data_IF_243803126195
#
_entry.id   IF_243803126195
#
_cell.length_a   1.000
_cell.length_b   1.000
_cell.length_c   1.000
_cell.angle_alpha   90.00
_cell.angle_beta   90.00
_cell.angle_gamma   90.00
#
_symmetry.space_group_name_H-M   'P 1'
#
loop_
_entity.id
_entity.type
_entity.pdbx_description
1 polymer ?
#
# COMPACT_ATOMS: atom_id res chain seq x y z
N UNK A 1 64.83 39.14 67.03
CA UNK A 1 65.08 40.63 66.26
C UNK A 1 63.73 40.50 65.39
N UNK A 2 63.25 41.59 65.66
CA UNK A 2 61.78 42.34 64.43
C UNK A 2 60.88 41.13 63.94
N UNK A 3 59.80 40.83 63.80
CA UNK A 3 59.16 41.87 63.73
C UNK A 3 58.27 41.26 62.21
N UNK A 4 56.68 40.80 62.16
CA UNK A 4 55.77 41.17 61.19
C UNK A 4 54.27 40.55 62.31
N UNK A 5 53.74 41.53 62.25
CA UNK A 5 52.09 41.17 62.73
C UNK A 5 51.17 40.30 61.18
N UNK A 6 50.43 39.99 61.43
CA UNK A 6 48.91 40.05 60.82
C UNK A 6 47.95 39.43 61.35
N UNK A 7 46.82 40.11 62.10
CA UNK A 7 45.67 40.53 61.59
C UNK A 7 44.68 38.85 61.96
N UNK A 8 43.99 39.24 63.37
CA UNK A 8 42.89 38.15 63.48
C UNK A 8 41.28 38.37 62.74
N UNK A 9 41.22 37.71 62.02
CA UNK A 9 39.81 37.40 61.40
C UNK A 9 39.13 36.58 61.87
N UNK A 10 37.99 36.61 63.04
CA UNK A 10 36.99 36.14 63.41
C UNK A 10 35.71 35.57 62.68
N UNK A 11 35.79 34.50 62.11
CA UNK A 11 34.89 33.84 61.37
C UNK A 11 33.88 32.86 62.49
N UNK A 12 32.93 32.85 62.82
CA UNK A 12 32.48 31.94 63.39
C UNK A 12 31.33 30.68 62.76
N UNK A 13 32.26 29.98 63.17
CA UNK A 13 31.58 28.61 62.21
C UNK A 13 30.97 27.83 63.12
N UNK A 14 29.51 27.91 62.96
CA UNK A 14 28.49 26.77 63.35
C UNK A 14 28.33 25.54 63.43
N UNK A 15 29.68 24.74 64.03
CA UNK A 15 29.25 23.46 63.89
C UNK A 15 27.49 22.70 64.55
N UNK A 16 27.49 22.38 62.90
CA UNK A 16 26.36 21.68 63.29
C UNK A 16 26.66 20.01 63.27
N UNK A 17 26.90 18.81 64.46
CA UNK A 17 26.99 17.82 64.31
C UNK A 17 26.02 17.19 63.33
N UNK A 18 26.95 16.52 62.95
CA UNK A 18 26.61 15.15 61.93
C UNK A 18 27.53 13.99 62.47
N UNK A 19 27.21 12.91 63.08
CA UNK A 19 27.27 11.50 63.82
C UNK A 19 28.11 10.76 62.38
N UNK A 20 29.33 10.82 62.09
CA UNK A 20 29.80 9.79 61.02
C UNK A 20 29.17 8.34 62.00
N UNK A 21 28.53 7.82 61.14
CA UNK A 21 28.20 6.25 61.33
C UNK A 21 28.79 5.64 59.99
N UNK A 22 29.33 4.42 60.39
CA UNK A 22 30.14 3.75 59.55
C UNK A 22 29.42 2.60 59.01
N UNK A 23 28.58 3.06 57.57
CA UNK A 23 27.86 2.55 57.03
C UNK A 23 27.31 2.72 56.13
N UNK A 24 28.65 2.13 54.67
CA UNK A 24 28.43 2.89 53.33
C UNK A 24 26.85 2.18 52.78
N UNK A 25 25.75 2.72 53.11
CA UNK A 25 24.99 2.69 51.99
C UNK A 25 24.74 2.26 50.73
N UNK A 26 25.01 1.16 50.22
CA UNK A 26 25.18 1.60 48.81
C UNK A 26 23.70 1.50 48.28
N UNK A 27 23.70 2.21 47.64
CA UNK A 27 22.68 2.72 46.73
C UNK A 27 22.52 1.96 45.62
N UNK A 28 21.97 1.40 45.77
CA UNK A 28 21.41 0.49 44.49
C UNK A 28 21.04 1.04 43.04
N UNK A 29 21.60 1.43 42.45
CA UNK A 29 21.44 1.96 41.06
C UNK A 29 20.29 0.50 40.45
N UNK A 30 19.21 1.26 39.99
CA UNK A 30 17.75 0.35 39.65
C UNK A 30 18.82 -0.60 38.45
N UNK A 31 18.82 -1.71 38.32
CA UNK A 31 18.65 -2.54 37.46
C UNK A 31 17.99 -2.55 36.42
N UNK A 32 18.62 -1.75 35.08
CA UNK A 32 18.26 -1.19 33.82
C UNK A 32 17.68 -2.76 33.47
N UNK A 33 16.33 -2.66 33.90
CA UNK A 33 15.82 -4.10 32.72
C UNK A 33 15.44 -3.87 31.87
N UNK A 34 16.30 -4.85 30.98
CA UNK A 34 16.41 -4.74 29.64
C UNK A 34 15.32 -5.09 28.96
N UNK A 35 14.73 -4.38 28.41
CA UNK A 35 13.21 -4.48 27.86
C UNK A 35 13.36 -5.82 26.95
N UNK A 36 12.61 -6.28 27.05
CA UNK A 36 12.93 -8.00 26.14
C UNK A 36 12.44 -7.26 24.16
N UNK A 37 14.12 -7.00 23.45
CA UNK A 37 14.36 -6.87 22.23
C UNK A 37 12.82 -7.81 21.63
N UNK A 38 11.79 -7.63 21.13
CA UNK A 38 10.64 -7.79 20.27
C UNK A 38 11.33 -8.24 19.45
N UNK A 39 11.54 -9.86 19.27
CA UNK A 39 11.91 -10.70 18.21
C UNK A 39 11.10 -10.31 16.77
N UNK A 40 11.87 -9.59 16.53
CA UNK A 40 11.07 -9.54 15.00
C UNK A 40 10.72 -10.88 14.32
N UNK A 41 9.31 -11.34 14.23
CA UNK A 41 8.74 -12.28 13.66
C UNK A 41 9.29 -12.53 12.18
N UNK A 42 10.38 -12.91 11.69
CA UNK A 42 9.94 -13.62 10.36
C UNK A 42 8.66 -13.60 9.55
N UNK A 43 8.60 -12.33 9.00
CA UNK A 43 7.25 -12.17 7.67
C UNK A 43 7.33 -14.23 6.77
N UNK A 44 6.76 -14.99 7.38
CA UNK A 44 7.69 -16.24 6.75
C UNK A 44 7.03 -16.12 5.29
N UNK A 45 5.83 -15.38 4.40
CA UNK A 45 5.55 -14.97 3.49
C UNK A 45 6.32 -13.55 2.40
N UNK A 46 6.98 -13.01 3.53
CA UNK A 46 7.98 -11.38 2.95
C UNK A 46 9.03 -12.13 2.05
N UNK A 47 9.45 -11.56 1.29
CA UNK A 47 10.25 -12.31 0.40
C UNK A 47 11.73 -10.64 1.41
N UNK A 48 12.72 -11.38 1.26
CA UNK A 48 13.80 -10.37 2.31
C UNK A 48 14.79 -10.55 1.51
N UNK A 49 15.35 -11.58 0.08
CA UNK A 49 16.27 -11.61 -0.16
C UNK A 49 16.55 -10.49 -1.25
N UNK A 50 18.03 -10.44 -2.07
CA UNK A 50 18.01 -9.34 -2.72
C UNK A 50 17.19 -9.18 -3.65
N UNK A 51 16.44 -8.20 -4.73
CA UNK A 51 16.00 -7.59 -5.46
C UNK A 51 16.60 -8.07 -6.93
N UNK A 52 16.16 -8.96 -7.74
CA UNK A 52 16.57 -9.48 -8.98
C UNK A 52 15.72 -8.90 -9.76
N UNK A 53 15.89 -8.84 -11.31
CA UNK A 53 14.99 -8.84 -12.34
C UNK A 53 13.85 -9.49 -12.78
N UNK A 54 14.77 -11.35 -13.24
CA UNK A 54 13.70 -11.91 -13.39
C UNK A 54 14.09 -13.27 -12.26
N UNK A 55 13.22 -14.25 -12.28
CA UNK A 55 14.09 -15.54 -11.50
C UNK A 55 13.27 -16.41 -12.61
N UNK A 56 14.09 -17.62 -12.68
CA UNK A 56 13.14 -19.02 -13.27
C UNK A 56 12.49 -19.22 -13.07
N UNK A 57 11.79 -19.48 -12.19
CA UNK A 57 10.28 -19.72 -11.13
C UNK A 57 9.07 -18.78 -11.97
N UNK A 58 9.61 -17.16 -12.05
CA UNK A 58 8.80 -16.55 -12.40
C UNK A 58 8.99 -15.73 -14.03
N UNK A 59 9.69 -16.51 -14.66
CA UNK A 59 9.85 -16.51 -16.14
C UNK A 59 8.46 -17.17 -16.66
N UNK A 60 7.20 -16.92 -16.42
CA UNK A 60 5.95 -17.39 -17.47
C UNK A 60 6.00 -17.45 -18.60
N UNK A 61 5.62 -18.34 -19.63
CA UNK A 61 5.53 -18.34 -20.78
C UNK A 61 4.34 -17.55 -21.76
N UNK A 62 3.27 -16.71 -21.06
CA UNK A 62 2.31 -16.81 -21.44
C UNK A 62 1.93 -15.86 -20.09
N UNK A 63 0.76 -14.77 -20.16
CA UNK A 63 0.20 -13.95 -18.99
C UNK A 63 -1.24 -13.99 -18.96
N UNK A 64 -1.28 -15.82 -19.26
CA UNK A 64 -2.44 -16.02 -18.45
C UNK A 64 -2.04 -17.52 -18.10
N UNK A 65 -0.90 -17.68 -17.26
CA UNK A 65 -0.23 -18.48 -16.86
C UNK A 65 -1.07 -18.20 -15.19
N UNK A 66 -1.28 -19.55 -14.62
CA UNK A 66 -2.15 -19.79 -13.34
C UNK A 66 -1.52 -21.02 -12.59
N UNK A 67 -2.01 -20.82 -11.03
CA UNK A 67 -2.17 -22.04 -10.71
C UNK A 67 -3.12 -22.88 -10.82
N UNK A 68 -3.48 -23.89 -10.53
CA UNK A 68 -5.18 -24.75 -10.63
C UNK A 68 -5.53 -24.19 -9.28
N UNK A 69 -6.96 -24.07 -9.76
CA UNK A 69 -8.06 -23.56 -8.91
C UNK A 69 -7.39 -22.30 -7.39
N UNK A 70 -7.35 -21.38 -8.20
CA UNK A 70 -6.76 -20.22 -7.58
C UNK A 70 -7.90 -19.94 -6.18
N UNK A 71 -7.58 -19.13 -5.20
CA UNK A 71 -8.67 -19.00 -4.46
C UNK A 71 -8.92 -16.82 -4.35
N UNK A 72 -8.27 -16.73 -5.37
CA UNK A 72 -8.29 -15.34 -5.49
C UNK A 72 -9.39 -15.68 -6.72
N UNK A 73 -9.99 -14.85 -6.98
CA UNK A 73 -11.23 -14.58 -8.29
C UNK A 73 -10.57 -13.38 -9.05
N UNK A 74 -10.98 -13.80 -10.73
CA UNK A 74 -10.55 -13.54 -11.58
C UNK A 74 -9.75 -14.38 -12.53
N UNK A 75 -9.39 -13.63 -13.56
CA UNK A 75 -8.42 -14.04 -14.78
C UNK A 75 -7.45 -13.37 -14.08
N UNK A 76 -6.19 -14.25 -14.22
CA UNK A 76 -4.63 -13.89 -14.20
C UNK A 76 -4.35 -13.00 -15.09
N UNK A 77 -3.15 -12.26 -14.93
CA UNK A 77 -2.34 -11.11 -16.22
C UNK A 77 -0.86 -10.93 -15.45
N UNK A 78 -0.60 -12.21 -15.68
CA UNK A 78 0.55 -12.06 -15.21
C UNK A 78 2.05 -11.32 -16.76
N UNK A 79 2.48 -10.08 -15.66
CA UNK A 79 3.61 -9.68 -16.97
C UNK A 79 4.73 -9.61 -16.31
N UNK A 80 5.12 -10.05 -15.62
CA UNK A 80 6.52 -10.12 -14.83
C UNK A 80 7.14 -11.40 -14.52
N UNK A 81 8.37 -10.96 -15.34
CA UNK A 81 9.28 -12.53 -15.13
C UNK A 81 10.06 -12.51 -13.60
N UNK A 82 9.95 -11.73 -12.78
CA UNK A 82 10.11 -11.61 -11.12
C UNK A 82 9.54 -13.11 -10.53
N UNK A 83 8.09 -13.00 -10.64
CA UNK A 83 7.48 -14.35 -9.44
C UNK A 83 5.92 -14.74 -10.54
N UNK A 84 5.67 -15.92 -10.49
CA UNK A 84 4.38 -16.00 -10.83
C UNK A 84 3.67 -16.18 -9.74
N UNK A 85 2.52 -15.87 -9.60
CA UNK A 85 1.01 -15.82 -9.01
C UNK A 85 1.15 -17.43 -7.96
N UNK A 86 1.30 -16.97 -6.54
CA UNK A 86 1.31 -18.39 -5.45
C UNK A 86 0.32 -18.20 -4.51
N UNK A 87 0.17 -19.10 -3.80
CA UNK A 87 -0.75 -19.01 -2.62
C UNK A 87 -0.10 -19.73 -1.45
N UNK A 88 -0.01 -19.06 -0.08
CA UNK A 88 0.58 -19.33 1.10
C UNK A 88 -0.79 -19.68 2.46
N UNK A 89 -0.85 -20.43 3.26
CA UNK A 89 -1.66 -20.36 4.36
C UNK A 89 -1.12 -19.94 5.60
N UNK A 90 -1.61 -18.68 6.02
CA UNK A 90 -1.15 -18.23 7.72
C UNK A 90 -2.49 -18.17 8.27
N UNK A 91 -2.43 -19.19 9.86
CA UNK A 91 -3.67 -18.82 10.25
C UNK A 91 -4.85 -18.94 9.97
N UNK A 92 -4.84 -20.14 9.03
CA UNK A 92 -5.62 -20.43 8.11
C UNK A 92 -6.76 -19.64 7.23
N UNK A 93 -5.86 -18.90 7.02
CA UNK A 93 -6.23 -17.80 5.96
C UNK A 93 -5.32 -17.65 4.63
N UNK A 94 -6.07 -18.34 3.54
CA UNK A 94 -5.13 -18.37 2.16
C UNK A 94 -5.10 -17.26 1.56
N UNK A 95 -3.87 -16.74 1.50
CA UNK A 95 -3.26 -15.36 0.81
C UNK A 95 -2.65 -15.73 -0.79
N UNK A 96 -3.20 -15.11 -1.70
CA UNK A 96 -2.59 -14.77 -3.05
C UNK A 96 -1.53 -14.02 -2.95
N UNK A 97 -0.40 -14.32 -3.49
CA UNK A 97 1.37 -13.38 -3.44
C UNK A 97 1.25 -13.01 -4.65
N UNK A 98 1.35 -11.70 -4.83
CA UNK A 98 1.62 -11.00 -5.95
C UNK A 98 3.13 -9.90 -5.69
N UNK A 99 4.35 -10.50 -6.20
CA UNK A 99 5.32 -9.89 -6.65
C UNK A 99 5.64 -9.46 -7.34
N UNK A 100 6.39 -8.06 -7.54
CA UNK A 100 6.78 -7.94 -8.64
C UNK A 100 7.95 -6.82 -8.57
N UNK A 101 8.54 -6.93 -9.17
CA UNK A 101 10.26 -5.71 -8.89
C UNK A 101 10.56 -4.99 -10.39
N UNK A 102 11.45 -3.94 -10.15
CA UNK A 102 11.67 -2.67 -11.01
C UNK A 102 11.97 -3.90 -12.66
N UNK A 103 11.51 -3.18 -13.71
CA UNK A 103 11.38 -3.90 -14.85
C UNK A 103 11.75 -5.24 -15.07
N UNK A 104 10.82 -5.68 -14.53
CA UNK A 104 10.57 -7.20 -14.60
C UNK A 104 9.88 -7.51 -15.44
N UNK A 105 8.83 -6.35 -16.15
CA UNK A 105 7.76 -6.69 -17.58
C UNK A 105 8.43 -7.23 -18.57
N UNK A 106 8.46 -8.90 -18.89
CA UNK A 106 9.08 -9.42 -19.76
C UNK A 106 7.84 -10.02 -21.06
N UNK A 107 6.68 -9.76 -20.94
CA UNK A 107 5.35 -9.86 -22.04
C UNK A 107 5.08 -8.50 -22.84
N UNK A 108 5.18 -7.42 -22.01
CA UNK A 108 4.52 -6.01 -23.35
C UNK A 108 6.07 -5.61 -23.83
N UNK A 109 5.73 -4.81 -25.08
CA UNK A 109 7.28 -4.42 -25.62
C UNK A 109 7.64 -3.66 -24.65
N UNK A 110 9.41 -3.61 -24.54
CA UNK A 110 10.29 -3.09 -23.89
C UNK A 110 10.20 -1.54 -23.63
N UNK A 111 9.75 -0.65 -22.81
CA UNK A 111 10.29 0.46 -22.59
C UNK A 111 8.35 0.68 -22.59
N UNK A 112 7.55 0.24 -22.39
CA UNK A 112 5.91 0.47 -22.26
C UNK A 112 5.64 0.98 -21.00
N UNK A 113 4.94 -0.39 -20.51
CA UNK A 113 4.14 -0.75 -19.63
C UNK A 113 5.30 -1.64 -18.69
N UNK A 114 4.45 -0.98 -16.88
CA UNK A 114 5.26 -1.22 -15.85
C UNK A 114 4.76 -2.18 -15.56
N UNK A 115 6.13 -3.70 -14.90
CA UNK A 115 5.44 -4.67 -14.15
C UNK A 115 4.40 -5.19 -13.62
N UNK A 116 3.54 -5.81 -13.80
CA UNK A 116 2.34 -6.43 -12.81
C UNK A 116 1.78 -7.69 -12.86
N UNK A 117 1.08 -8.24 -12.14
CA UNK A 117 0.53 -9.32 -11.79
C UNK A 117 -0.62 -8.80 -11.18
N UNK A 118 -1.88 -9.08 -12.06
CA UNK A 118 -2.62 -8.46 -11.75
C UNK A 118 -4.23 -9.89 -11.90
N UNK A 119 -5.52 -10.14 -11.36
CA UNK A 119 -6.37 -10.46 -11.54
C UNK A 119 -7.38 -9.36 -12.05
N UNK A 120 -8.12 -10.01 -13.37
CA UNK A 120 -9.28 -9.11 -14.18
C UNK A 120 -10.13 -9.55 -13.75
N UNK A 121 -11.38 -8.80 -13.55
CA UNK A 121 -12.91 -8.66 -13.41
C UNK A 121 -13.44 -8.82 -14.24
N UNK A 122 -14.82 -9.37 -14.48
CA UNK A 122 -15.78 -9.49 -15.63
C UNK A 122 -16.38 -7.99 -15.49
N UNK A 123 -16.01 -7.29 -16.46
CA UNK A 123 -16.54 -5.65 -16.45
C UNK A 123 -18.43 -5.83 -16.45
N UNK A 124 -18.86 -4.90 -16.03
CA UNK A 124 -20.38 -4.55 -15.90
C UNK A 124 -20.36 -3.34 -17.19
N UNK A 125 -21.09 -4.14 -18.31
CA UNK A 125 -20.68 -3.39 -19.55
C UNK A 125 -22.60 -2.91 -19.82
N UNK A 126 -23.14 -2.52 -18.90
CA UNK A 126 -24.20 -1.22 -18.94
C UNK A 126 -23.84 0.00 -18.24
N UNK A 127 -25.07 0.73 -18.78
CA UNK A 127 -25.04 1.98 -17.69
C UNK A 127 -25.99 2.63 -17.60
N UNK A 128 -27.36 1.80 -17.07
CA UNK A 128 -28.28 2.01 -16.68
C UNK A 128 -28.47 2.27 -15.12
N UNK A 129 -29.24 2.89 -14.08
CA UNK A 129 -28.84 3.20 -12.90
C UNK A 129 -29.31 1.74 -11.72
N UNK A 130 -28.42 1.39 -11.32
CA UNK A 130 -28.10 0.32 -10.46
C UNK A 130 -27.00 -0.67 -11.22
N UNK A 131 -26.12 -0.66 -12.18
CA UNK A 131 -25.19 -0.84 -13.22
C UNK A 131 -23.99 -0.84 -12.19
N UNK A 132 -23.48 -2.12 -11.67
CA UNK A 132 -22.25 -1.36 -11.13
C UNK A 132 -20.87 -2.93 -10.76
N UNK A 133 -19.66 -2.90 -10.50
CA UNK A 133 -18.78 -3.62 -10.54
C UNK A 133 -18.30 -3.63 -8.97
N UNK A 134 -18.67 -4.66 -7.84
CA UNK A 134 -17.97 -4.79 -6.32
C UNK A 134 -17.13 -5.74 -6.56
N UNK A 135 -16.09 -5.52 -6.07
CA UNK A 135 -14.91 -6.22 -6.07
C UNK A 135 -14.27 -6.21 -4.10
N UNK A 136 -14.67 -7.37 -2.99
CA UNK A 136 -14.28 -7.15 -1.62
C UNK A 136 -13.08 -8.21 -1.52
N UNK A 137 -12.05 -7.86 -0.75
CA UNK A 137 -11.70 -8.62 -0.05
C UNK A 137 -10.46 -8.13 0.76
N UNK A 138 -9.67 -8.75 1.69
CA UNK A 138 -8.76 -8.59 2.73
C UNK A 138 -6.99 -8.23 2.06
N UNK A 139 -6.70 -7.27 2.21
CA UNK A 139 -5.41 -7.33 1.60
C UNK A 139 -4.07 -6.88 2.79
N UNK A 140 -2.99 -7.60 2.45
CA UNK A 140 -1.61 -6.94 3.43
C UNK A 140 -0.61 -6.61 2.30
N UNK A 141 -0.05 -5.05 2.85
CA UNK A 141 0.98 -5.04 1.77
C UNK A 141 2.09 -4.86 2.55
N UNK A 142 3.49 -5.64 2.58
CA UNK A 142 4.55 -6.47 2.60
C UNK A 142 5.68 -5.09 2.06
N UNK A 143 5.59 -4.58 1.29
CA UNK A 143 6.46 -4.19 0.35
C UNK A 143 5.79 -3.04 -1.22
N UNK A 144 6.55 -1.80 -1.34
CA UNK A 144 6.52 -1.35 -2.53
C UNK A 144 7.04 -0.96 -2.98
N UNK A 145 6.99 -0.32 -4.27
CA UNK A 145 8.09 0.50 -4.97
C UNK A 145 8.37 1.69 -4.36
N UNK A 146 10.06 1.86 -4.37
CA UNK A 146 10.85 3.04 -4.04
C UNK A 146 11.90 3.64 -4.90
N UNK A 147 11.78 4.49 -5.22
CA UNK A 147 12.79 5.53 -6.43
C UNK A 147 13.36 6.65 -5.79
N UNK A 148 14.57 7.60 -6.22
CA UNK A 148 15.01 8.94 -5.72
C UNK A 148 13.92 9.77 -5.85
N UNK A 149 12.69 9.44 -6.27
CA UNK A 149 11.47 11.03 -6.74
C UNK A 149 10.30 10.25 -6.22
N UNK A 150 9.22 11.02 -5.02
CA UNK A 150 8.38 11.19 -4.38
C UNK A 150 7.20 10.65 -5.60
N UNK A 151 7.53 11.04 -6.87
CA UNK A 151 6.73 11.14 -7.57
C UNK A 151 6.29 9.94 -8.36
N UNK A 152 7.36 9.20 -8.52
CA UNK A 152 7.58 7.96 -9.15
C UNK A 152 7.71 6.51 -8.12
N UNK A 153 7.41 7.43 -6.98
CA UNK A 153 7.07 5.83 -5.75
C UNK A 153 5.54 5.68 -5.90
N UNK A 154 5.89 4.43 -5.41
CA UNK A 154 4.29 3.57 -4.88
C UNK A 154 4.39 2.61 -6.02
N UNK A 155 3.31 1.61 -5.93
CA UNK A 155 2.90 1.02 -6.13
C UNK A 155 1.14 0.83 -6.31
N UNK A 156 0.75 0.52 -7.39
CA UNK A 156 -1.05 0.35 -7.74
C UNK A 156 -1.40 -1.03 -6.94
N UNK A 157 -2.31 -1.18 -5.80
CA UNK A 157 -2.92 -2.63 -5.22
C UNK A 157 -4.04 -2.70 -5.92
N UNK A 158 -5.28 -1.75 -6.76
CA UNK A 158 -6.15 -2.03 -7.28
C UNK A 158 -6.89 -1.11 -8.07
N UNK A 159 -7.49 -0.89 -9.16
CA UNK A 159 -7.93 -0.06 -10.31
C UNK A 159 -9.16 -0.29 -10.52
N UNK A 160 -9.55 0.83 -10.67
CA UNK A 160 -10.93 0.91 -11.50
C UNK A 160 -11.00 1.47 -13.08
N UNK A 161 -11.73 0.97 -13.82
CA UNK A 161 -11.42 0.84 -15.48
C UNK A 161 -12.84 1.26 -15.81
N UNK A 162 -12.86 1.64 -17.51
CA UNK A 162 -13.86 1.77 -17.92
C UNK A 162 -13.80 2.55 -19.27
N UNK A 163 -14.20 2.33 -20.15
CA UNK A 163 -14.28 2.76 -21.97
C UNK A 163 -15.39 3.35 -21.65
N UNK A 164 -14.94 4.86 -22.51
CA UNK A 164 -16.22 5.93 -22.60
C UNK A 164 -16.00 6.28 -24.39
N UNK A 165 -17.06 6.65 -25.18
CA UNK A 165 -17.10 7.47 -26.22
C UNK A 165 -16.64 8.66 -26.16
N UNK A 166 -16.04 9.61 -27.62
CA UNK A 166 -15.82 10.00 -28.03
C UNK A 166 -13.88 10.40 -28.26
N UNK A 167 -13.77 9.46 -27.52
CA UNK A 167 -11.82 8.96 -27.99
C UNK A 167 -11.25 9.70 -27.11
N UNK A 168 -9.91 9.73 -27.05
CA UNK A 168 -8.83 10.43 -25.90
C UNK A 168 -8.53 9.55 -25.06
N UNK A 169 -7.37 9.18 -24.04
CA UNK A 169 -6.54 8.22 -23.61
C UNK A 169 -6.55 6.86 -24.36
N UNK A 170 -5.57 5.81 -24.06
CA UNK A 170 -5.82 4.34 -24.50
C UNK A 170 -6.90 3.77 -24.65
N UNK A 171 -6.56 2.89 -25.32
CA UNK A 171 -7.86 2.09 -25.81
C UNK A 171 -8.79 1.43 -24.76
N UNK A 172 -7.85 0.70 -23.23
CA UNK A 172 -8.19 1.05 -21.69
C UNK A 172 -8.41 1.09 -20.71
N UNK A 173 -8.41 2.69 -20.80
CA UNK A 173 -7.86 3.54 -20.03
C UNK A 173 -8.24 3.26 -18.75
N UNK A 174 -7.31 3.55 -17.67
CA UNK A 174 -7.81 3.29 -16.19
C UNK A 174 -8.59 4.52 -15.59
N UNK A 175 -9.84 4.42 -15.08
CA UNK A 175 -10.58 5.43 -14.20
C UNK A 175 -9.91 6.16 -12.96
N UNK A 176 -9.46 5.39 -11.81
CA UNK A 176 -8.57 5.58 -10.71
C UNK A 176 -7.89 4.70 -10.27
N UNK A 177 -6.58 4.57 -9.65
CA UNK A 177 -5.94 3.55 -9.15
C UNK A 177 -5.47 4.05 -8.11
N UNK A 178 -5.52 2.66 -7.18
CA UNK A 178 -5.08 3.05 -5.50
C UNK A 178 -3.66 2.58 -5.10
N UNK A 179 -2.99 4.06 -5.10
CA UNK A 179 -1.41 4.13 -5.28
C UNK A 179 -1.15 3.91 -3.34
N UNK A 180 -0.22 2.74 -3.30
CA UNK A 180 0.18 2.99 -2.01
C UNK A 180 2.09 3.25 -2.09
N UNK A 181 2.20 4.16 -1.27
CA UNK A 181 3.47 4.91 -0.92
C UNK A 181 4.25 4.24 0.08
N UNK A 182 5.40 4.01 0.19
CA UNK A 182 6.06 3.56 1.63
C UNK A 182 6.54 4.73 2.28
N UNK A 183 5.92 4.72 3.85
CA UNK A 183 6.64 5.01 4.85
C UNK A 183 7.59 4.87 5.88
N UNK A 184 8.60 4.94 6.02
CA UNK A 184 9.96 4.57 6.39
C UNK A 184 10.50 4.58 8.16
N UNK A 185 10.55 3.68 8.72
CA UNK A 185 10.82 3.98 10.07
C UNK A 185 12.05 3.16 10.56
N UNK A 186 12.42 3.42 11.64
CA UNK A 186 13.72 2.25 12.38
C UNK A 186 13.08 1.15 12.72
N UNK A 187 14.00 0.01 12.39
CA UNK A 187 13.70 -1.56 12.46
C UNK A 187 14.08 -1.80 13.43
N UNK A 188 14.86 -0.60 14.65
CA UNK A 188 15.01 -1.42 16.03
C UNK A 188 16.77 -1.71 15.74
N UNK A 189 16.95 -1.75 14.79
CA UNK A 189 18.67 -2.04 14.80
C UNK A 189 19.19 -0.65 13.75
N UNK A 190 18.91 0.37 13.95
CA UNK A 190 19.23 1.33 13.67
C UNK A 190 18.92 1.73 11.74
N UNK A 191 18.25 0.70 10.85
CA UNK A 191 18.21 0.60 9.46
C UNK A 191 16.65 1.56 9.18
N UNK A 192 16.29 1.76 8.24
CA UNK A 192 14.85 2.46 7.51
C UNK A 192 14.61 1.47 6.81
N UNK A 193 13.55 0.95 7.11
CA UNK A 193 12.65 -0.16 6.35
C UNK A 193 11.09 0.84 6.27
N UNK A 194 10.22 -0.08 5.37
CA UNK A 194 9.01 0.64 5.27
C UNK A 194 8.17 -0.31 6.20
N UNK A 195 7.00 0.21 7.00
CA UNK A 195 6.84 -0.16 8.21
C UNK A 195 5.44 0.28 7.81
N UNK A 196 4.87 1.79 7.02
CA UNK A 196 3.39 1.84 6.60
C UNK A 196 3.33 2.19 5.38
N UNK A 197 2.00 2.44 4.71
CA UNK A 197 1.42 2.56 3.72
C UNK A 197 0.70 3.79 3.53
N UNK A 198 1.06 5.04 2.93
CA UNK A 198 0.10 5.64 2.48
C UNK A 198 -0.97 5.28 1.44
N UNK A 199 -1.66 5.23 1.49
CA UNK A 199 -2.89 4.82 0.48
C UNK A 199 -3.52 6.38 -0.36
N UNK A 200 -3.06 6.37 -1.64
CA UNK A 200 -3.94 7.57 -2.29
C UNK A 200 -4.60 7.31 -3.47
N UNK A 201 -5.42 7.74 -3.63
CA UNK A 201 -6.05 7.56 -5.52
C UNK A 201 -5.56 8.88 -6.06
N UNK A 202 -4.96 7.61 -7.02
CA UNK A 202 -4.85 8.94 -8.71
C UNK A 202 -5.81 8.48 -9.92
N UNK A 203 -6.69 9.67 -9.77
CA UNK A 203 -7.79 9.77 -10.48
C UNK A 203 -8.15 10.80 -11.62
N UNK A 204 -8.78 10.37 -12.66
CA UNK A 204 -8.69 11.33 -14.03
C UNK A 204 -9.62 12.55 -13.99
N UNK A 205 -8.78 13.78 -14.27
CA UNK A 205 -9.68 15.10 -14.21
C UNK A 205 -10.78 15.05 -15.42
N UNK A 206 -10.08 14.05 -16.44
CA UNK A 206 -11.16 14.17 -17.11
C UNK A 206 -11.44 12.72 -17.87
N UNK A 207 -11.92 12.27 -19.06
CA UNK A 207 -11.83 11.00 -19.20
C UNK A 207 -10.80 10.60 -20.08
N UNK A 208 -10.30 9.41 -19.93
CA UNK A 208 -8.76 9.22 -20.85
C UNK A 208 -7.93 9.74 -20.38
N UNK A 209 -7.85 10.46 -19.25
CA UNK A 209 -6.93 11.65 -18.45
C UNK A 209 -5.80 11.04 -18.30
N UNK A 210 -4.37 11.65 -18.34
CA UNK A 210 -3.21 10.81 -18.28
C UNK A 210 -2.15 11.81 -17.81
N UNK A 211 -1.21 11.67 -17.02
CA UNK A 211 0.28 12.81 -16.35
C UNK A 211 -0.48 13.63 -15.59
N UNK A 212 0.47 14.76 -15.46
CA UNK A 212 0.33 15.53 -14.39
C UNK A 212 -1.13 16.75 -14.90
N UNK A 213 -1.47 16.86 -15.84
CA UNK A 213 -2.39 17.79 -16.30
C UNK A 213 -3.75 16.45 -16.53
N UNK A 214 -3.55 15.33 -16.65
CA UNK A 214 -5.11 14.70 -16.56
C UNK A 214 -5.51 13.72 -15.57
N UNK A 215 -4.62 14.15 -14.70
CA UNK A 215 -4.78 13.04 -13.34
C UNK A 215 -4.50 13.93 -11.77
N UNK A 216 -5.19 13.48 -10.90
CA UNK A 216 -5.07 14.12 -9.46
C UNK A 216 -4.76 12.70 -8.38
N UNK A 217 -3.43 13.44 -7.84
CA UNK A 217 -3.57 12.58 -6.55
C UNK A 217 -4.46 12.72 -5.34
N UNK A 218 -5.11 12.35 -4.38
CA UNK A 218 -5.82 12.30 -3.49
C UNK A 218 -4.97 11.01 -2.61
N UNK A 219 -4.72 11.71 -1.27
CA UNK A 219 -4.62 11.41 -0.03
C UNK A 219 -5.86 10.51 0.78
N UNK A 220 -6.02 9.30 1.16
CA UNK A 220 -6.85 8.66 1.38
C UNK A 220 -6.87 8.10 3.39
N UNK A 221 -5.98 7.44 3.30
CA UNK A 221 -5.40 6.81 4.43
C UNK A 221 -4.05 5.78 4.70
N UNK A 222 -3.75 5.45 5.90
CA UNK A 222 -2.52 4.93 6.06
C UNK A 222 -2.99 3.94 6.21
N UNK A 223 -2.02 2.67 6.13
CA UNK A 223 -2.38 1.27 6.35
C UNK A 223 -0.66 0.17 6.89
N UNK A 224 -0.85 0.50 8.12
CA UNK A 224 0.41 -0.34 9.03
C UNK A 224 1.07 -1.61 7.95
N UNK A 225 2.78 -1.94 7.77
CA UNK A 225 2.59 -3.25 7.00
C UNK A 225 2.51 -4.26 7.95
N UNK A 226 2.06 -5.50 6.65
CA UNK A 226 1.30 -6.52 7.46
C UNK A 226 0.46 -6.22 7.87
N UNK A 227 -0.41 -5.44 7.65
CA UNK A 227 -2.12 -5.14 8.94
C UNK A 227 -3.03 -6.03 7.58
N UNK A 228 -3.31 -7.05 8.14
CA UNK A 228 -4.62 -7.43 7.34
C UNK A 228 -6.01 -6.06 7.46
N UNK A 229 -6.10 -5.76 6.17
CA UNK A 229 -7.11 -4.59 5.94
C UNK A 229 -8.10 -4.63 4.88
N UNK A 230 -9.58 -4.52 5.18
CA UNK A 230 -10.57 -5.08 4.65
C UNK A 230 -10.55 -4.25 3.55
N UNK A 231 -10.88 -4.42 2.06
CA UNK A 231 -11.27 -3.63 1.31
C UNK A 231 -12.39 -3.52 0.26
N UNK A 232 -13.29 -2.97 0.50
CA UNK A 232 -14.17 -3.09 -1.35
C UNK A 232 -14.26 -1.58 -1.72
N UNK A 233 -14.22 -2.46 -3.64
CA UNK A 233 -14.14 -0.98 -4.19
C UNK A 233 -15.66 -1.73 -4.35
N UNK A 234 -16.32 -0.48 -4.96
CA UNK A 234 -17.49 -0.59 -6.03
C UNK A 234 -17.73 1.10 -7.12
N UNK A 235 -17.63 0.05 -8.22
CA UNK A 235 -17.70 0.98 -9.47
C UNK A 235 -18.86 0.86 -10.37
N UNK A 236 -19.93 2.06 -10.16
CA UNK A 236 -21.45 1.71 -11.19
C UNK A 236 -21.46 3.37 -11.47
N UNK A 237 -23.35 2.81 -11.92
CA UNK A 237 -24.38 4.11 -12.02
C UNK A 237 -25.13 3.94 -10.99
N UNK A 238 -25.02 5.16 -10.79
CA UNK A 238 -26.22 5.50 -9.78
C UNK A 238 -27.19 7.12 -10.65
N UNK A 239 -28.64 6.63 -9.63
CA UNK A 239 -29.10 8.23 -10.01
C UNK A 239 -28.49 9.67 -9.08
N UNK A 240 -28.33 10.31 -9.82
CA UNK A 240 -27.65 11.48 -9.32
C UNK A 240 -28.78 12.20 -8.03
N UNK A 241 -28.41 12.70 -7.01
CA UNK A 241 -29.43 12.59 -5.91
C UNK A 241 -29.80 14.00 -5.54
N UNK A 242 -28.99 14.73 -6.48
CA UNK A 242 -29.60 16.15 -6.67
C UNK A 242 -30.52 16.37 -7.94
N UNK A 243 -30.06 15.68 -9.03
CA UNK A 243 -31.24 16.05 -10.27
C UNK A 243 -31.58 14.42 -10.82
N UNK A 244 -32.75 13.81 -10.53
CA UNK A 244 -33.24 12.97 -11.04
C UNK A 244 -33.14 12.61 -12.43
N UNK A 245 -33.47 13.38 -13.38
CA UNK A 245 -33.04 12.96 -14.91
C UNK A 245 -31.37 12.90 -15.16
N UNK A 246 -30.59 13.09 -14.07
CA UNK A 246 -29.18 12.63 -14.60
C UNK A 246 -28.45 11.53 -13.53
N UNK A 247 -27.66 10.94 -14.22
CA UNK A 247 -27.04 9.55 -13.78
C UNK A 247 -25.39 10.33 -13.22
N UNK A 248 -24.70 9.90 -11.89
CA UNK A 248 -23.55 9.56 -11.55
C UNK A 248 -23.03 8.19 -12.42
N UNK A 249 -21.32 8.62 -12.72
CA UNK A 249 -21.04 7.34 -12.29
C UNK A 249 -19.57 7.59 -11.33
N UNK A 250 -19.48 6.14 -9.95
CA UNK A 250 -18.87 6.60 -9.61
C UNK A 250 -17.57 5.19 -9.10
N UNK A 251 -16.99 5.72 -8.51
CA UNK A 251 -16.21 4.70 -7.84
C UNK A 251 -15.81 5.05 -6.32
N UNK A 252 -16.85 4.11 -5.33
CA UNK A 252 -16.90 4.20 -4.05
C UNK A 252 -15.85 3.20 -3.62
N UNK A 253 -14.85 3.36 -2.42
CA UNK A 253 -14.09 2.21 -1.78
C UNK A 253 -14.13 2.47 -0.07
N UNK A 254 -14.12 1.52 0.36
CA UNK A 254 -14.10 1.22 1.88
C UNK A 254 -12.63 0.39 2.34
N UNK A 255 -11.72 1.52 2.97
CA UNK A 255 -10.53 0.76 3.15
C UNK A 255 -10.18 0.88 4.69
N UNK A 256 -10.31 -0.32 5.44
CA UNK A 256 -10.33 -0.43 6.96
C UNK A 256 -11.20 0.03 7.36
N UNK A 257 -12.68 -0.19 7.14
CA UNK A 257 -13.75 0.57 7.15
C UNK A 257 -14.14 2.07 7.12
N UNK A 258 -12.87 2.86 6.66
CA UNK A 258 -13.15 4.31 5.86
C UNK A 258 -13.59 4.36 4.94
N UNK A 259 -14.58 4.87 4.63
CA UNK A 259 -15.31 5.53 3.27
C UNK A 259 -14.94 6.71 2.60
N UNK A 260 -14.11 6.28 1.24
CA UNK A 260 -13.89 7.03 0.24
C UNK A 260 -14.70 7.00 -1.16
N UNK A 261 -15.71 7.79 -1.17
CA UNK A 261 -15.97 8.05 -2.38
C UNK A 261 -16.10 8.95 -3.22
N UNK A 262 -15.76 8.81 -4.89
CA UNK A 262 -16.42 9.73 -5.50
C UNK A 262 -16.38 9.46 -7.10
N UNK A 263 -17.35 10.37 -7.80
CA UNK A 263 -17.78 10.82 -9.31
C UNK A 263 -17.06 10.98 -9.89
N UNK A 264 -16.88 9.98 -10.78
CA UNK A 264 -15.90 9.75 -12.11
C UNK A 264 -16.33 10.99 -12.97
N UNK A 265 -15.63 12.16 -13.17
CA UNK A 265 -16.09 13.36 -14.52
C UNK A 265 -16.61 12.26 -15.28
N UNK A 266 -17.45 12.86 -16.80
CA UNK A 266 -18.25 12.58 -17.52
C UNK A 266 -19.20 11.39 -18.04
N UNK A 267 -20.28 11.04 -16.42
CA UNK A 267 -20.82 10.40 -16.42
C UNK A 267 -21.68 9.81 -17.79
N UNK A 268 -21.88 10.43 -18.66
CA UNK A 268 -22.46 10.45 -20.23
C UNK A 268 -21.72 9.62 -20.86
N UNK A 269 -20.25 9.58 -20.76
CA UNK A 269 -19.31 9.47 -21.81
C UNK A 269 -18.88 8.04 -21.32
N UNK A 270 -19.28 7.35 -20.23
CA UNK A 270 -18.62 6.15 -19.85
C UNK A 270 -19.68 5.17 -20.48
N UNK A 271 -19.15 3.46 -20.83
CA UNK A 271 -19.88 2.92 -21.39
C UNK A 271 -20.04 1.60 -20.14
N UNK A 272 -18.77 1.08 -19.21
CA UNK A 272 -18.85 -0.02 -18.55
C UNK A 272 -18.52 0.52 -17.32
N UNK A 273 -18.33 -0.58 -16.73
CA UNK A 273 -17.70 -0.42 -15.31
C UNK A 273 -16.48 -1.46 -14.70
N UNK A 274 -15.49 -1.82 -14.30
CA UNK A 274 -14.45 -2.47 -14.81
C UNK A 274 -13.43 -2.48 -13.18
N UNK A 275 -12.87 -3.32 -12.51
CA UNK A 275 -11.85 -3.55 -11.22
C UNK A 275 -10.68 -4.52 -12.35
N UNK A 276 -9.94 -4.04 -11.75
CA UNK A 276 -8.35 -4.84 -11.71
C UNK A 276 -8.01 -5.22 -10.16
N UNK A 277 -7.26 -5.83 -9.21
CA UNK A 277 -6.62 -6.03 -8.31
C UNK A 277 -5.85 -6.77 -8.30
N UNK A 278 -4.12 -6.62 -7.36
CA UNK A 278 -3.00 -7.28 -7.33
C UNK A 278 -1.52 -6.29 -6.90
N UNK A 279 -0.51 -6.58 -8.38
CA UNK A 279 0.16 -5.62 -8.28
C UNK A 279 0.29 -5.38 -9.23
N UNK A 280 0.88 -3.43 -9.19
CA UNK A 280 0.79 -3.17 -10.80
C UNK A 280 2.03 -2.05 -10.50
N UNK A 281 2.56 -1.38 -11.35
CA UNK A 281 3.86 -0.63 -10.48
C UNK A 281 5.22 -0.68 -9.89
N UNK A 282 6.22 -0.34 -10.18
CA UNK A 282 7.10 -0.86 -9.73
C UNK A 282 8.61 -0.61 -9.96
N UNK A 283 8.62 0.95 -10.51
CA UNK A 283 9.56 2.22 -10.97
C UNK A 283 11.14 1.91 -10.08
N UNK A 284 11.52 1.36 -9.07
CA UNK A 284 12.74 1.02 -8.15
C UNK A 284 12.18 0.31 -7.09
N UNK A 285 12.64 -0.86 -6.68
CA UNK A 285 12.76 -1.71 -5.80
C UNK A 285 12.01 -2.86 -6.28
N UNK A 286 11.21 -3.65 -5.21
CA UNK A 286 10.17 -4.28 -5.39
C UNK A 286 8.48 -4.17 -4.15
N UNK A 287 8.05 -4.65 -4.98
CA UNK A 287 6.80 -4.31 -4.53
C UNK A 287 6.34 -5.56 -3.86
N UNK A 288 5.82 -6.39 -2.96
CA UNK A 288 4.96 -7.47 -2.32
C UNK A 288 3.40 -7.02 -2.03
N UNK A 289 2.36 -7.35 -2.58
CA UNK A 289 0.93 -7.37 -2.41
C UNK A 289 0.56 -8.71 -1.94
N UNK A 290 -0.10 -9.02 -0.77
CA UNK A 290 -1.00 -10.06 -0.38
C UNK A 290 -2.62 -10.21 -0.37
N UNK A 291 -3.62 -11.20 -0.97
CA UNK A 291 -4.59 -10.99 -1.48
C UNK A 291 -5.52 -12.01 -0.13
N UNK A 292 -6.53 -11.80 0.39
CA UNK A 292 -7.25 -13.03 1.19
C UNK A 292 -8.67 -12.53 0.85
N UNK A 293 -9.92 -14.05 0.93
CA UNK A 293 -10.90 -13.74 0.83
C UNK A 293 -11.41 -12.78 0.11
N UNK A 294 -10.77 -12.85 -1.70
CA UNK A 294 -11.26 -12.12 -2.54
C UNK A 294 -12.89 -12.30 -3.08
N UNK A 295 -13.81 -11.28 -3.32
CA UNK A 295 -15.04 -11.86 -4.16
C UNK A 295 -15.65 -10.82 -4.52
N UNK A 296 -15.88 -11.04 -5.79
CA UNK A 296 -16.80 -10.15 -6.99
C UNK A 296 -18.10 -10.61 -7.24
N UNK A 297 -19.13 -9.93 -7.45
CA UNK A 297 -20.22 -9.23 -8.01
C UNK A 297 -20.52 -8.36 -8.95
N UNK A 298 -21.10 -8.43 -10.03
CA UNK A 298 -21.82 -7.49 -10.81
C UNK A 298 -23.21 -7.23 -10.88
N UNK A 299 -23.67 -6.00 -11.19
CA UNK A 299 -25.04 -6.19 -11.75
C UNK A 299 -25.35 -4.86 -13.15
N UNK A 300 -25.94 -5.38 -13.99
CA UNK A 300 -26.26 -5.01 -15.37
C UNK A 300 -27.43 -4.41 -15.35
N UNK A 301 -28.05 -3.21 -15.46
CA UNK A 301 -29.70 -2.48 -16.04
C UNK A 301 -29.26 -1.98 -16.98
N UNK A 302 -30.23 -1.57 -17.97
CA UNK A 302 -30.33 -1.04 -18.78
C UNK A 302 -30.84 0.16 -18.83
#
# INVERSE_FOLDING_TARGET
MMHKRTFVIFFMLTTAFFSCDSGAEILEMPEVVDKPVLEVSELVDEETGPITRCTEAGTNPDRATDIPNPVNVGAIDDRSCYADYKEITIDGTVWGIYNITHESNHIDDPNTLQPRIERSLSRSQTTGIGSFAKFTGTVRILEVGKTNNDGSDGTYIMQAKGKHTGGGGPNDPAICLYLAKPVYGDDGNGNQVQQSFDIFREQINFRGGSGADGREIVFLTNIGKNVPTEIELEVGFAQDPNDATKKIHYANAVIGGEVFNWNIPEPERGTQSGIRYGAYRVKGGRAQIRWANTTYEKAEND
#
